data_IF_587775383693
#
_entry.id   IF_587775383693
#
_cell.length_a   1.000
_cell.length_b   1.000
_cell.length_c   1.000
_cell.angle_alpha   90.00
_cell.angle_beta   90.00
_cell.angle_gamma   90.00
#
_symmetry.space_group_name_H-M   'P 1'
#
loop_
_entity.id
_entity.type
_entity.pdbx_description
1 polymer ?
#
# COMPACT_ATOMS: atom_id res chain seq x y z
N UNK A 1 -55.91 19.90 -57.44
CA UNK A 1 -55.51 19.36 -56.01
C UNK A 1 -53.95 18.61 -55.68
N UNK A 2 -53.22 18.98 -55.01
CA UNK A 2 -51.64 19.19 -54.85
C UNK A 2 -51.63 18.10 -53.57
N UNK A 3 -51.06 17.22 -54.51
CA UNK A 3 -50.75 15.68 -53.20
C UNK A 3 -49.69 16.22 -51.99
N UNK A 4 -49.93 15.64 -50.85
CA UNK A 4 -49.81 15.41 -49.49
C UNK A 4 -48.31 15.06 -49.29
N UNK A 5 -47.16 15.48 -49.06
CA UNK A 5 -45.66 14.57 -48.88
C UNK A 5 -46.00 13.76 -47.71
N UNK A 6 -44.85 12.56 -48.02
CA UNK A 6 -45.14 11.75 -46.75
C UNK A 6 -44.03 11.80 -45.51
N UNK A 7 -44.53 11.39 -44.41
CA UNK A 7 -43.84 11.46 -43.21
C UNK A 7 -42.45 11.21 -43.12
N UNK A 8 -41.74 12.16 -42.95
CA UNK A 8 -40.08 11.36 -42.46
C UNK A 8 -40.09 10.71 -41.66
N UNK A 9 -38.84 9.49 -41.75
CA UNK A 9 -39.01 8.70 -40.64
C UNK A 9 -38.25 8.99 -39.48
N UNK A 10 -38.46 9.33 -38.32
CA UNK A 10 -37.43 9.65 -37.25
C UNK A 10 -36.15 8.26 -37.68
N UNK A 11 -34.71 8.72 -37.39
CA UNK A 11 -33.70 7.65 -36.98
C UNK A 11 -33.97 7.47 -35.23
N UNK A 12 -33.92 6.14 -35.16
CA UNK A 12 -34.18 5.26 -33.89
C UNK A 12 -33.00 5.77 -33.05
N UNK A 13 -32.72 5.76 -31.70
CA UNK A 13 -31.87 5.57 -30.57
C UNK A 13 -31.37 4.73 -30.30
N UNK A 14 -29.97 4.57 -31.19
CA UNK A 14 -28.76 3.85 -31.07
C UNK A 14 -28.61 3.35 -29.20
N UNK A 15 -29.02 1.81 -29.02
CA UNK A 15 -29.16 1.49 -27.73
C UNK A 15 -27.14 1.12 -27.74
N UNK A 16 -26.93 2.29 -26.40
CA UNK A 16 -25.50 2.37 -25.95
C UNK A 16 -25.35 1.18 -25.36
N UNK A 17 -24.26 0.29 -25.59
CA UNK A 17 -24.07 -0.85 -24.78
C UNK A 17 -23.32 -0.62 -23.78
N UNK A 18 -23.68 -1.96 -23.03
CA UNK A 18 -22.95 -1.54 -21.50
C UNK A 18 -21.67 -1.28 -21.28
N UNK A 19 -21.74 0.22 -21.21
CA UNK A 19 -20.24 0.94 -20.71
C UNK A 19 -19.61 -0.18 -19.33
N UNK A 20 -18.47 -0.49 -20.25
CA UNK A 20 -17.04 -1.49 -18.93
C UNK A 20 -16.92 -0.04 -18.54
N UNK A 21 -17.36 -0.90 -16.90
CA UNK A 21 -16.34 0.10 -16.25
C UNK A 21 -15.16 -0.05 -16.10
N UNK A 22 -14.61 1.22 -16.09
CA UNK A 22 -13.04 1.09 -16.14
C UNK A 22 -12.32 0.56 -14.55
N UNK A 23 -11.21 -0.14 -14.40
CA UNK A 23 -10.93 -0.27 -13.31
C UNK A 23 -10.65 1.06 -12.04
N UNK A 24 -11.19 0.95 -10.98
CA UNK A 24 -11.84 2.28 -10.35
C UNK A 24 -9.93 2.67 -9.73
N UNK A 25 -10.06 3.69 -9.62
CA UNK A 25 -8.43 3.73 -9.08
C UNK A 25 -8.65 4.02 -7.83
N UNK A 26 -7.20 3.04 -7.78
CA UNK A 26 -6.92 3.19 -6.06
C UNK A 26 -7.10 3.94 -5.29
N UNK A 27 -7.90 4.00 -4.39
CA UNK A 27 -8.20 5.85 -3.62
C UNK A 27 -6.90 5.39 -2.63
N UNK A 28 -6.74 6.57 -2.55
CA UNK A 28 -5.52 7.14 -1.06
C UNK A 28 -6.23 6.71 0.00
N UNK A 29 -6.08 6.08 0.95
CA UNK A 29 -6.61 5.86 2.28
C UNK A 29 -5.32 6.29 3.03
N UNK A 30 -5.60 6.84 4.39
CA UNK A 30 -4.80 7.20 5.42
C UNK A 30 -4.71 6.33 6.19
N UNK A 31 -3.00 5.98 6.57
CA UNK A 31 -2.86 4.90 7.07
C UNK A 31 -2.98 5.56 8.80
N UNK A 32 -4.85 4.93 8.99
CA UNK A 32 -5.05 5.15 10.57
C UNK A 32 -4.16 4.74 11.52
N UNK A 33 -3.63 3.47 11.35
CA UNK A 33 -2.71 2.73 12.84
C UNK A 33 -1.45 3.47 12.74
N UNK A 34 -0.58 3.90 11.42
CA UNK A 34 0.64 4.66 11.67
C UNK A 34 0.31 6.06 12.17
N UNK A 35 -0.82 7.06 12.08
CA UNK A 35 -1.11 8.22 12.34
C UNK A 35 -0.89 8.07 14.01
N UNK A 36 -2.19 7.14 14.42
CA UNK A 36 -2.64 6.67 15.97
C UNK A 36 -1.13 6.08 16.27
N UNK A 37 -0.17 5.63 15.85
CA UNK A 37 0.58 5.02 16.50
C UNK A 37 1.38 6.68 16.96
N UNK A 38 2.02 7.41 15.92
CA UNK A 38 2.78 8.42 16.24
C UNK A 38 1.93 9.32 17.12
N UNK A 39 0.25 9.84 17.17
CA UNK A 39 -0.08 10.44 17.74
C UNK A 39 -0.43 9.68 19.39
N UNK A 40 -0.37 8.52 19.67
CA UNK A 40 0.23 8.15 20.63
C UNK A 40 1.18 7.92 21.29
N UNK A 41 2.31 7.94 20.49
CA UNK A 41 4.13 8.37 20.94
C UNK A 41 3.92 9.63 21.46
N UNK A 42 3.87 10.52 20.52
CA UNK A 42 3.85 12.08 21.19
C UNK A 42 2.56 12.44 22.24
N UNK A 43 1.50 11.79 22.09
CA UNK A 43 0.86 12.29 23.34
C UNK A 43 1.17 11.49 24.47
N UNK A 44 1.89 10.46 24.63
CA UNK A 44 2.49 9.68 26.06
C UNK A 44 3.62 11.08 26.46
N UNK A 45 4.37 11.01 25.56
CA UNK A 45 5.67 12.09 25.77
C UNK A 45 5.31 13.41 26.41
N UNK A 46 4.01 14.02 26.02
CA UNK A 46 3.99 15.57 25.80
C UNK A 46 2.75 15.25 26.94
N UNK A 47 2.43 14.30 27.44
CA UNK A 47 1.45 14.22 28.67
C UNK A 47 2.47 13.78 29.64
N UNK A 48 3.54 13.20 29.87
CA UNK A 48 4.31 13.20 30.68
C UNK A 48 4.95 14.37 31.19
N UNK A 49 5.29 14.93 30.11
CA UNK A 49 5.76 16.37 30.37
C UNK A 49 4.95 17.26 31.18
N UNK A 50 3.91 17.34 30.81
CA UNK A 50 2.74 18.06 31.35
C UNK A 50 2.55 17.68 32.66
N UNK A 51 2.32 16.37 33.72
CA UNK A 51 2.12 15.73 34.38
C UNK A 51 3.32 16.23 35.42
N UNK A 52 4.88 16.14 34.48
CA UNK A 52 5.78 16.82 35.56
C UNK A 52 5.57 18.10 35.58
N UNK A 53 4.67 19.12 35.21
CA UNK A 53 4.70 20.27 35.26
C UNK A 53 5.35 21.34 34.23
N UNK A 54 6.07 20.32 33.25
CA UNK A 54 7.23 21.43 32.30
C UNK A 54 6.43 21.59 31.34
N UNK A 55 7.09 23.21 30.46
CA UNK A 55 6.46 23.54 29.35
C UNK A 55 6.69 22.98 28.10
N UNK A 56 6.00 22.97 27.30
CA UNK A 56 6.47 22.70 25.90
C UNK A 56 7.72 23.37 25.28
N UNK A 57 7.63 24.80 25.44
CA UNK A 57 8.28 25.91 25.10
C UNK A 57 9.93 25.14 25.43
N UNK A 58 10.03 24.77 26.99
CA UNK A 58 11.14 23.71 27.46
C UNK A 58 12.10 23.06 26.42
N UNK A 59 11.35 22.32 25.87
CA UNK A 59 11.83 21.09 24.77
C UNK A 59 11.64 21.66 23.25
N UNK A 60 11.03 22.89 22.80
CA UNK A 60 10.96 23.57 21.73
C UNK A 60 12.34 24.82 21.16
N UNK A 61 13.44 24.01 21.34
CA UNK A 61 14.61 24.77 21.08
C UNK A 61 15.23 24.42 19.40
N UNK A 62 14.85 25.28 19.08
CA UNK A 62 15.48 25.45 17.38
C UNK A 62 17.19 25.32 17.22
N UNK A 63 17.98 25.56 17.96
CA UNK A 63 19.34 25.37 17.98
C UNK A 63 19.69 23.74 17.98
N UNK A 64 19.03 23.04 19.08
CA UNK A 64 19.09 21.44 19.30
C UNK A 64 18.84 21.07 17.90
N UNK A 65 17.35 21.19 17.47
CA UNK A 65 16.73 20.53 16.11
C UNK A 65 17.88 21.20 15.26
N UNK A 66 17.73 21.72 15.25
CA UNK A 66 18.87 22.07 13.63
C UNK A 66 20.44 21.33 13.45
N UNK A 67 21.00 20.96 14.83
CA UNK A 67 22.33 19.99 15.16
C UNK A 67 21.60 18.94 14.69
N UNK A 68 20.58 18.31 15.31
CA UNK A 68 19.93 16.69 15.24
C UNK A 68 19.85 16.29 13.37
N UNK A 69 18.73 17.41 13.40
CA UNK A 69 18.48 16.66 11.82
C UNK A 69 19.13 17.40 10.71
N UNK A 70 19.99 18.59 10.78
CA UNK A 70 20.93 18.67 9.84
C UNK A 70 21.86 18.16 9.93
N UNK A 71 22.42 17.73 11.26
CA UNK A 71 23.92 16.63 11.54
C UNK A 71 23.03 15.12 10.79
N UNK A 72 22.28 14.52 10.64
CA UNK A 72 21.73 13.60 10.33
C UNK A 72 21.48 13.53 8.96
N UNK A 73 21.16 14.70 8.38
CA UNK A 73 20.57 14.83 6.92
C UNK A 73 21.83 14.75 6.21
N UNK A 74 22.73 15.32 6.95
CA UNK A 74 24.17 15.32 6.66
C UNK A 74 24.84 14.02 6.40
N UNK A 75 25.19 13.24 7.69
CA UNK A 75 25.49 11.96 7.54
C UNK A 75 24.75 10.66 6.40
N UNK A 76 23.47 10.80 6.53
CA UNK A 76 22.79 10.49 5.68
C UNK A 76 23.05 10.50 3.87
N UNK A 77 23.44 11.73 3.32
CA UNK A 77 23.55 12.28 2.26
C UNK A 77 24.69 11.94 2.04
N UNK A 78 26.09 11.84 2.93
CA UNK A 78 27.25 11.31 2.81
C UNK A 78 26.91 9.58 2.25
N UNK A 79 26.04 8.66 2.87
CA UNK A 79 26.25 7.35 3.15
C UNK A 79 25.11 6.92 1.41
N UNK A 80 24.75 7.78 0.97
CA UNK A 80 23.67 7.57 0.07
C UNK A 80 24.02 8.12 -1.21
N UNK A 81 24.23 7.52 -1.95
CA UNK A 81 23.68 8.46 -3.49
C UNK A 81 22.86 9.10 -3.50
N UNK A 82 22.76 10.58 -4.16
CA UNK A 82 21.60 11.39 -3.85
C UNK A 82 20.08 11.21 -4.68
N UNK A 83 20.78 10.38 -6.01
CA UNK A 83 19.42 9.70 -5.93
C UNK A 83 18.51 8.76 -5.73
N UNK A 84 19.36 8.30 -5.24
CA UNK A 84 18.72 7.21 -4.00
C UNK A 84 17.72 7.71 -2.93
N UNK A 85 18.23 8.77 -2.21
CA UNK A 85 18.07 9.90 -1.21
C UNK A 85 16.72 10.44 -1.95
N UNK A 86 16.93 10.90 -2.41
CA UNK A 86 15.92 11.68 -3.30
C UNK A 86 14.35 10.85 -3.33
N UNK A 87 14.78 9.66 -4.01
CA UNK A 87 13.77 8.59 -4.11
C UNK A 87 12.93 7.97 -3.10
N UNK A 88 13.94 8.06 -2.14
CA UNK A 88 13.48 7.71 -0.25
C UNK A 88 12.49 8.62 0.77
N UNK A 89 13.12 9.98 0.05
CA UNK A 89 12.02 11.15 0.23
C UNK A 89 10.88 10.96 -0.21
N UNK A 90 10.81 10.64 -1.20
CA UNK A 90 9.59 10.66 -2.20
C UNK A 90 8.23 9.76 -2.11
N UNK A 91 8.87 8.47 -1.82
CA UNK A 91 8.07 7.19 -0.62
C UNK A 91 8.06 7.36 0.26
N UNK A 92 8.15 8.33 1.35
CA UNK A 92 7.54 8.67 2.85
C UNK A 92 5.78 8.96 2.72
N UNK A 93 5.67 9.22 1.55
CA UNK A 93 4.11 9.45 1.27
C UNK A 93 3.47 7.85 1.57
N UNK A 94 4.48 6.93 1.29
CA UNK A 94 3.54 5.54 1.52
C UNK A 94 3.44 5.39 2.89
N UNK A 95 4.40 5.51 3.67
CA UNK A 95 4.33 5.53 4.91
C UNK A 95 2.94 6.26 5.67
N UNK A 96 2.40 6.81 5.34
CA UNK A 96 1.28 8.08 5.85
C UNK A 96 0.19 7.20 4.62
N UNK A 97 -0.15 6.62 3.61
CA UNK A 97 -0.88 6.85 2.97
C UNK A 97 -1.02 5.61 2.50
N UNK A 98 -2.04 4.17 2.47
CA UNK A 98 -1.76 3.04 1.96
C UNK A 98 -2.70 3.22 0.15
N UNK A 99 -1.82 2.90 -0.29
CA UNK A 99 -2.72 2.45 -1.86
C UNK A 99 -3.18 1.15 -1.90
N UNK A 100 -4.41 1.24 -1.68
CA UNK A 100 -5.65 -0.18 -1.87
C UNK A 100 -5.32 -0.61 -3.13
N UNK A 101 -4.14 -1.31 -3.36
CA UNK A 101 -4.52 -2.89 -4.29
C UNK A 101 -5.10 -4.13 -4.18
N UNK A 102 -5.88 -4.14 -4.52
CA UNK A 102 -6.89 -5.19 -4.46
C UNK A 102 -6.48 -6.71 -5.03
N UNK A 103 -5.95 -7.45 -3.94
CA UNK A 103 -5.00 -8.95 -4.95
C UNK A 103 -6.11 -9.11 -5.09
N UNK A 104 -7.63 -9.29 -4.99
CA UNK A 104 -8.40 -9.97 -5.14
C UNK A 104 -8.97 -9.86 -6.79
N UNK A 105 -9.08 -8.18 -7.05
CA UNK A 105 -9.22 -7.80 -8.56
C UNK A 105 -8.14 -8.27 -9.33
N UNK A 106 -6.86 -7.87 -9.02
CA UNK A 106 -5.90 -8.50 -9.75
C UNK A 106 -5.68 -9.89 -10.27
N UNK A 107 -6.48 -11.18 -9.79
CA UNK A 107 -6.87 -12.39 -9.67
C UNK A 107 -8.11 -12.62 -10.71
N UNK A 108 -8.99 -11.63 -10.40
CA UNK A 108 -10.00 -11.57 -11.28
C UNK A 108 -9.74 -10.78 -12.62
N UNK A 109 -8.87 -9.90 -12.85
CA UNK A 109 -8.79 -9.93 -14.23
C UNK A 109 -7.70 -10.71 -14.66
N UNK A 110 -7.09 -11.32 -14.06
CA UNK A 110 -5.92 -12.30 -14.75
C UNK A 110 -6.91 -13.63 -15.06
N UNK A 111 -8.10 -14.04 -14.23
CA UNK A 111 -8.97 -15.35 -14.51
C UNK A 111 -9.43 -14.48 -15.91
N UNK A 112 -10.23 -13.28 -16.46
CA UNK A 112 -10.48 -13.25 -17.59
C UNK A 112 -10.01 -13.18 -18.51
N UNK A 113 -8.32 -12.88 -18.47
CA UNK A 113 -7.70 -12.90 -19.38
C UNK A 113 -7.58 -14.08 -19.89
N UNK A 114 -7.06 -15.48 -18.90
CA UNK A 114 -6.88 -16.52 -19.25
C UNK A 114 -7.92 -16.90 -19.89
N UNK A 115 -8.75 -16.52 -19.25
CA UNK A 115 -10.54 -17.37 -20.10
C UNK A 115 -10.74 -16.33 -21.77
N UNK A 116 -10.19 -15.59 -21.81
CA UNK A 116 -10.32 -15.10 -23.10
C UNK A 116 -9.57 -15.85 -24.38
N UNK A 117 -7.96 -15.81 -23.64
CA UNK A 117 -6.82 -16.54 -24.57
C UNK A 117 -7.20 -17.89 -24.49
N UNK A 118 -7.91 -18.61 -24.13
CA UNK A 118 -8.12 -20.12 -24.28
C UNK A 118 -9.17 -19.92 -25.34
N UNK A 119 -10.14 -19.26 -25.07
CA UNK A 119 -10.92 -19.51 -26.45
C UNK A 119 -10.79 -18.96 -27.72
N UNK A 120 -10.13 -17.58 -27.46
CA UNK A 120 -9.64 -16.98 -29.11
C UNK A 120 -8.00 -16.54 -29.28
N UNK A 121 -7.02 -17.32 -28.14
CA UNK A 121 -5.67 -17.39 -28.47
C UNK A 121 -5.33 -16.41 -27.50
N UNK A 122 -3.90 -16.28 -27.05
CA UNK A 122 -3.53 -15.75 -26.58
C UNK A 122 -3.18 -14.01 -27.06
N UNK A 123 -3.19 -14.27 -29.07
CA UNK A 123 -3.26 -13.18 -29.42
C UNK A 123 -4.41 -12.01 -29.28
N UNK A 124 -5.00 -12.55 -28.64
CA UNK A 124 -6.68 -12.08 -28.28
C UNK A 124 -6.71 -11.10 -27.46
N UNK A 125 -5.42 -11.27 -26.50
CA UNK A 125 -5.59 -10.30 -25.39
C UNK A 125 -4.41 -8.69 -26.09
N UNK A 126 -3.93 -8.68 -27.33
CA UNK A 126 -3.14 -7.04 -27.55
C UNK A 126 -3.99 -6.18 -26.93
N UNK A 127 -5.40 -6.07 -27.40
CA UNK A 127 -6.03 -4.95 -27.09
C UNK A 127 -6.39 -4.18 -25.59
N UNK A 128 -6.60 -5.67 -24.90
CA UNK A 128 -6.74 -5.23 -23.35
C UNK A 128 -4.98 -5.36 -22.93
N UNK A 129 -3.77 -6.23 -23.04
CA UNK A 129 -2.63 -5.50 -22.70
C UNK A 129 -2.42 -4.39 -22.68
N UNK A 130 -2.43 -3.38 -23.94
CA UNK A 130 -2.30 -2.02 -23.63
C UNK A 130 -2.62 -1.27 -23.04
N UNK A 131 -4.36 -1.49 -22.82
CA UNK A 131 -5.21 -1.08 -22.05
C UNK A 131 -5.09 -0.84 -20.04
N UNK A 132 -4.05 -2.21 -20.04
CA UNK A 132 -3.72 -2.23 -18.54
C UNK A 132 -3.39 -0.96 -18.12
N UNK A 133 -3.52 -0.65 -16.85
CA UNK A 133 -2.75 0.19 -16.37
C UNK A 133 -1.45 0.01 -15.67
N UNK A 134 -1.32 -0.87 -14.68
CA UNK A 134 -0.21 -1.46 -13.98
C UNK A 134 0.55 -1.98 -15.41
N UNK A 135 2.43 -1.38 -14.77
CA UNK A 135 3.15 -1.38 -16.12
C UNK A 135 3.71 -2.68 -16.12
N UNK A 136 4.00 -3.45 -14.79
CA UNK A 136 4.21 -4.69 -14.78
C UNK A 136 3.59 -5.83 -15.22
N UNK A 137 2.32 -5.80 -15.17
CA UNK A 137 0.99 -6.48 -15.70
C UNK A 137 1.26 -6.39 -16.97
N UNK A 138 0.76 -4.94 -17.45
CA UNK A 138 0.95 -4.67 -19.30
C UNK A 138 2.55 -5.29 -19.82
N UNK A 139 3.66 -4.93 -19.06
CA UNK A 139 5.22 -5.62 -19.90
C UNK A 139 4.65 -7.40 -20.17
N UNK A 140 4.43 -7.94 -19.00
CA UNK A 140 4.23 -9.32 -18.91
C UNK A 140 3.10 -9.46 -19.98
N UNK A 141 2.00 -9.31 -19.58
CA UNK A 141 1.12 -10.00 -20.91
C UNK A 141 1.64 -9.34 -22.44
N UNK A 142 2.66 -8.02 -22.82
CA UNK A 142 2.83 -7.81 -24.36
C UNK A 142 4.32 -8.70 -24.72
N UNK A 143 4.92 -8.87 -23.64
CA UNK A 143 5.49 -10.17 -24.17
C UNK A 143 4.99 -11.22 -24.36
N UNK A 144 4.01 -11.98 -24.09
CA UNK A 144 2.96 -13.14 -23.72
C UNK A 144 2.52 -13.07 -25.12
N UNK A 145 1.98 -11.94 -25.86
CA UNK A 145 1.16 -11.75 -26.93
C UNK A 145 1.96 -11.65 -28.04
N UNK A 146 3.31 -11.39 -27.75
CA UNK A 146 4.94 -10.97 -28.77
C UNK A 146 5.04 -12.68 -28.83
N UNK A 147 4.85 -13.50 -28.35
CA UNK A 147 4.95 -14.84 -28.85
C UNK A 147 6.77 -15.22 -28.10
N UNK A 148 6.95 -14.11 -26.81
CA UNK A 148 8.66 -14.52 -26.53
C UNK A 148 8.38 -15.77 -25.79
N UNK A 149 9.62 -16.78 -25.53
CA UNK A 149 9.29 -17.83 -24.42
C UNK A 149 8.72 -17.66 -23.53
N UNK A 150 8.52 -18.94 -22.61
CA UNK A 150 7.76 -18.41 -21.53
C UNK A 150 9.00 -18.85 -20.60
N UNK A 151 9.96 -19.62 -20.82
CA UNK A 151 11.18 -19.13 -19.52
C UNK A 151 11.97 -17.83 -19.62
N UNK A 152 12.00 -17.27 -21.02
CA UNK A 152 12.26 -15.81 -21.49
C UNK A 152 11.68 -14.99 -20.79
N UNK A 153 10.27 -15.03 -20.74
CA UNK A 153 9.10 -14.11 -19.78
C UNK A 153 9.51 -14.34 -18.63
N UNK A 154 9.34 -15.13 -17.62
CA UNK A 154 9.92 -15.44 -16.55
C UNK A 154 11.66 -14.86 -16.23
N UNK A 155 12.63 -15.26 -16.80
CA UNK A 155 13.83 -14.55 -16.59
C UNK A 155 13.61 -13.11 -16.40
N UNK A 156 13.21 -12.49 -17.94
CA UNK A 156 13.00 -10.59 -17.72
C UNK A 156 12.08 -10.85 -16.72
N UNK A 157 11.26 -11.34 -16.13
CA UNK A 157 10.10 -10.05 -15.18
C UNK A 157 10.54 -10.57 -14.12
N UNK A 158 11.04 -11.86 -13.74
CA UNK A 158 12.13 -11.69 -12.10
C UNK A 158 13.14 -11.17 -12.25
N UNK A 159 13.89 -10.92 -13.17
CA UNK A 159 15.04 -9.93 -12.77
C UNK A 159 14.11 -8.29 -12.84
N UNK A 160 13.03 -7.79 -13.40
CA UNK A 160 12.63 -6.58 -12.68
C UNK A 160 11.41 -6.55 -11.45
N UNK A 161 11.04 -7.73 -11.06
CA UNK A 161 11.20 -7.76 -9.97
C UNK A 161 12.02 -7.68 -8.41
N UNK A 162 13.48 -8.30 -9.10
CA UNK A 162 14.88 -8.61 -8.12
C UNK A 162 15.00 -6.97 -8.19
N UNK A 163 14.98 -6.34 -9.17
CA UNK A 163 15.75 -4.99 -9.43
C UNK A 163 14.38 -4.12 -8.53
N UNK A 164 13.19 -3.86 -9.33
CA UNK A 164 12.30 -3.38 -8.23
C UNK A 164 12.76 -3.62 -6.24
N UNK A 165 12.82 -4.48 -6.06
CA UNK A 165 12.90 -4.69 -4.25
C UNK A 165 14.47 -4.17 -4.28
N UNK A 166 15.50 -4.50 -4.73
CA UNK A 166 16.47 -3.63 -4.55
C UNK A 166 16.54 -2.53 -4.52
N UNK A 167 15.96 -1.89 -5.09
CA UNK A 167 15.47 -0.52 -5.24
C UNK A 167 14.88 0.26 -4.03
N UNK A 168 14.00 -0.60 -3.93
CA UNK A 168 13.01 -0.48 -2.81
C UNK A 168 13.70 -0.18 -1.21
N UNK A 169 14.65 -1.64 -1.18
CA UNK A 169 15.17 -1.66 -0.24
C UNK A 169 16.26 -0.80 0.07
N UNK A 170 17.00 -0.22 -0.93
CA UNK A 170 17.94 0.92 -0.90
C UNK A 170 17.15 2.04 -0.32
N UNK A 171 15.96 2.50 -0.95
CA UNK A 171 14.95 3.49 -0.11
C UNK A 171 15.12 3.48 1.42
N UNK A 172 14.38 1.71 1.55
CA UNK A 172 14.05 1.86 3.12
C UNK A 172 15.47 1.99 4.10
N UNK A 173 16.74 1.85 3.39
CA UNK A 173 17.85 1.96 3.89
C UNK A 173 18.48 3.17 4.70
N UNK A 174 17.85 3.92 3.71
CA UNK A 174 17.92 5.68 3.75
C UNK A 174 17.29 6.21 5.00
N UNK A 175 15.85 5.79 5.23
CA UNK A 175 15.55 5.62 6.21
C UNK A 175 15.86 5.26 8.15
N UNK A 176 16.31 4.29 7.66
CA UNK A 176 17.34 3.20 8.81
C UNK A 176 18.76 3.95 8.83
N UNK A 177 19.25 4.35 8.22
CA UNK A 177 20.53 5.29 8.21
C UNK A 177 20.62 6.17 9.04
N UNK A 178 18.95 7.04 8.63
CA UNK A 178 18.48 8.11 9.13
C UNK A 178 18.48 7.80 10.85
N UNK A 179 17.98 7.05 11.26
CA UNK A 179 17.70 6.49 12.71
C UNK A 179 18.51 5.81 13.08
N UNK A 180 19.46 5.50 12.34
CA UNK A 180 21.20 5.16 13.27
C UNK A 180 22.06 6.34 13.26
N UNK A 181 21.79 7.96 12.42
CA UNK A 181 23.01 8.87 13.31
C UNK A 181 22.18 9.62 13.85
N UNK A 182 20.82 9.84 13.90
CA UNK A 182 20.38 10.64 14.80
C UNK A 182 20.14 10.65 16.17
N UNK A 183 20.59 9.49 16.87
CA UNK A 183 21.06 9.40 18.00
C UNK A 183 22.31 9.71 18.47
N UNK A 184 23.31 9.77 17.40
CA UNK A 184 24.64 10.06 17.80
C UNK A 184 24.60 11.12 17.33
N UNK A 185 24.46 12.08 16.39
CA UNK A 185 24.36 13.34 16.25
C UNK A 185 23.78 13.67 17.82
N UNK A 186 22.71 13.80 18.15
CA UNK A 186 21.94 13.88 19.61
C UNK A 186 23.32 13.67 20.45
N UNK A 187 24.25 12.73 20.90
CA UNK A 187 25.00 12.92 21.51
C UNK A 187 26.08 13.98 21.28
N UNK A 188 26.61 14.08 20.11
CA UNK A 188 27.27 15.70 19.68
C UNK A 188 26.77 16.45 20.24
N UNK A 189 25.47 16.80 19.88
CA UNK A 189 24.77 18.25 20.38
C UNK A 189 24.78 18.43 21.97
N UNK A 190 25.05 17.03 22.73
CA UNK A 190 25.08 17.15 24.43
C UNK A 190 26.23 17.76 24.38
N UNK A 191 27.73 17.09 23.63
CA UNK A 191 29.04 17.74 23.67
C UNK A 191 28.94 19.11 23.34
N UNK A 192 28.27 19.25 22.61
CA UNK A 192 28.55 20.73 21.94
C UNK A 192 27.49 21.71 23.20
N UNK A 193 26.66 21.41 23.64
CA UNK A 193 25.96 22.16 24.67
C UNK A 193 27.20 21.79 26.20
N UNK A 194 27.52 21.37 26.84
CA UNK A 194 28.62 20.93 27.37
C UNK A 194 29.73 22.15 27.37
N UNK A 195 30.38 22.18 25.96
CA UNK A 195 31.30 23.07 25.83
C UNK A 195 30.77 24.37 26.04
N UNK A 196 29.67 24.60 25.53
CA UNK A 196 28.90 25.92 25.66
C UNK A 196 29.08 26.21 27.43
N UNK A 197 28.15 25.61 28.47
CA UNK A 197 28.82 25.97 29.34
C UNK A 197 29.94 25.92 30.33
N UNK A 198 30.54 25.30 29.52
CA UNK A 198 32.47 25.12 30.45
C UNK A 198 32.96 26.38 29.76
N UNK A 199 32.06 27.19 28.72
CA UNK A 199 32.54 28.68 27.95
C UNK A 199 31.86 29.56 29.07
N UNK A 200 31.22 29.79 29.51
CA UNK A 200 30.25 30.65 30.44
C UNK A 200 29.66 30.68 31.60
N UNK A 201 31.01 29.58 32.11
CA UNK A 201 30.55 29.23 33.95
C UNK A 201 30.17 30.24 34.84
N UNK A 202 30.47 31.39 34.53
CA UNK A 202 30.47 32.47 35.68
C UNK A 202 29.34 33.40 35.25
N UNK A 203 28.16 33.13 33.93
CA UNK A 203 26.84 33.01 33.69
C UNK A 203 26.22 31.94 34.16
N UNK A 204 24.91 32.58 35.17
CA UNK A 204 23.79 31.34 35.40
C UNK A 204 22.77 31.16 34.32
N UNK A 205 23.04 31.96 33.45
CA UNK A 205 21.42 31.85 32.61
C UNK A 205 22.30 31.09 31.47
N UNK A 206 23.59 31.71 30.84
CA UNK A 206 24.22 30.72 30.09
C UNK A 206 24.28 29.41 29.96
N UNK A 207 24.37 29.19 31.37
CA UNK A 207 25.09 27.92 31.74
C UNK A 207 23.79 26.65 31.54
N UNK A 208 22.67 27.55 31.82
CA UNK A 208 20.87 26.93 32.08
C UNK A 208 20.67 27.14 30.69
N UNK A 209 21.00 27.64 29.67
CA UNK A 209 20.28 27.76 27.97
C UNK A 209 21.18 26.14 27.82
N UNK A 210 22.81 26.22 27.75
CA UNK A 210 23.33 25.22 27.25
C UNK A 210 23.22 24.09 28.02
N UNK A 211 22.94 23.98 29.13
CA UNK A 211 22.30 22.38 29.64
C UNK A 211 21.29 22.24 28.51
N UNK A 212 20.52 22.71 28.69
CA UNK A 212 18.75 22.65 27.90
C UNK A 212 19.41 21.98 26.84
N UNK A 213 20.12 22.42 26.21
CA UNK A 213 20.06 22.48 24.28
C UNK A 213 21.08 21.00 24.57
N UNK A 214 21.82 20.56 25.33
CA UNK A 214 22.32 19.37 25.36
C UNK A 214 21.05 18.35 25.63
N UNK A 215 20.41 18.42 26.47
CA UNK A 215 19.23 17.51 27.05
C UNK A 215 18.61 17.33 25.71
N UNK A 216 18.40 18.93 25.19
CA UNK A 216 17.09 18.63 23.76
C UNK A 216 17.57 17.98 22.87
N UNK A 217 18.82 18.16 23.03
CA UNK A 217 19.59 17.75 21.62
C UNK A 217 19.60 15.86 21.62
N UNK A 218 19.37 14.96 22.48
CA UNK A 218 19.80 13.88 23.30
C UNK A 218 18.22 13.52 22.94
N UNK A 219 17.12 14.50 23.71
CA UNK A 219 15.59 14.06 23.11
C UNK A 219 15.16 13.77 21.97
N UNK A 220 15.59 14.91 21.19
CA UNK A 220 15.48 14.75 19.61
C UNK A 220 16.12 13.95 19.04
N UNK A 221 17.48 13.58 19.27
CA UNK A 221 17.68 12.41 18.33
C UNK A 221 17.45 11.14 18.74
N UNK A 222 17.49 10.75 20.06
CA UNK A 222 16.87 9.54 19.90
C UNK A 222 15.14 9.29 19.80
N UNK A 223 14.50 10.41 20.16
CA UNK A 223 13.09 10.38 19.56
C UNK A 223 12.79 10.44 18.18
N UNK A 224 13.28 11.43 17.39
CA UNK A 224 13.22 11.21 16.11
C UNK A 224 13.87 9.88 15.53
N UNK A 225 14.58 9.23 15.75
CA UNK A 225 15.05 7.60 15.77
C UNK A 225 14.13 6.69 15.88
N UNK A 226 13.49 7.10 16.66
CA UNK A 226 12.91 5.81 17.41
C UNK A 226 10.93 6.06 17.20
N UNK A 227 10.65 7.35 17.04
CA UNK A 227 9.62 7.57 16.59
C UNK A 227 8.93 7.69 15.67
N UNK A 228 10.07 8.00 14.72
CA UNK A 228 9.75 8.20 13.42
C UNK A 228 10.57 7.27 12.09
N UNK A 229 11.87 7.83 11.67
CA UNK A 229 12.99 6.89 11.35
C UNK A 229 12.74 5.53 11.23
N UNK A 230 13.12 5.06 11.79
CA UNK A 230 12.99 3.44 12.01
C UNK A 230 11.63 2.72 11.97
N UNK A 231 10.77 2.72 12.31
CA UNK A 231 9.37 3.07 12.35
C UNK A 231 9.10 3.35 10.67
N UNK A 232 9.53 4.35 9.66
CA UNK A 232 9.04 4.47 8.59
C UNK A 232 9.98 3.55 7.47
N UNK A 233 11.05 2.93 7.79
CA UNK A 233 11.88 1.99 7.44
C UNK A 233 11.78 0.68 7.05
N UNK A 234 10.83 0.64 8.34
CA UNK A 234 10.78 -0.52 8.39
C UNK A 234 8.74 -1.16 7.91
N UNK A 235 8.19 0.29 7.80
CA UNK A 235 6.88 0.35 7.09
C UNK A 235 7.18 0.57 5.37
N UNK A 236 7.89 1.08 5.27
CA UNK A 236 8.45 1.15 3.76
C UNK A 236 8.87 -0.18 2.93
N UNK A 237 9.34 -1.09 4.13
CA UNK A 237 10.37 -2.60 3.62
C UNK A 237 9.06 -3.13 3.76
N UNK A 238 7.74 -3.26 4.81
CA UNK A 238 6.65 -4.14 4.85
C UNK A 238 6.09 -3.67 3.11
N UNK A 239 5.46 -2.74 2.70
CA UNK A 239 4.74 -1.91 2.28
C UNK A 239 5.07 -2.46 0.91
N UNK A 240 7.09 -2.51 0.37
CA UNK A 240 7.45 -3.05 -0.68
C UNK A 240 7.63 -4.25 -0.98
N UNK A 241 7.48 -5.47 0.34
CA UNK A 241 7.35 -6.99 0.67
C UNK A 241 5.70 -7.08 -0.40
N UNK A 242 4.79 -6.23 0.23
CA UNK A 242 3.37 -6.45 -0.53
C UNK A 242 3.16 -6.60 -2.27
N UNK A 243 4.16 -5.37 -2.49
CA UNK A 243 4.01 -4.99 -3.68
C UNK A 243 5.01 -6.25 -4.56
N UNK A 244 5.81 -6.58 -3.93
CA UNK A 244 7.08 -7.83 -4.64
C UNK A 244 5.92 -9.11 -4.67
N UNK A 245 4.89 -9.53 -3.60
CA UNK A 245 4.35 -10.49 -3.75
C UNK A 245 3.26 -10.17 -4.43
N UNK A 246 2.68 -9.36 -4.69
CA UNK A 246 1.87 -8.79 -5.62
C UNK A 246 2.25 -9.12 -7.08
N UNK A 247 3.53 -8.83 -7.35
CA UNK A 247 4.35 -8.86 -8.64
C UNK A 247 4.60 -10.68 -9.10
N UNK A 248 4.82 -11.39 -8.38
CA UNK A 248 4.90 -12.44 -8.38
C UNK A 248 3.83 -13.24 -8.23
N UNK A 249 2.91 -13.26 -7.99
CA UNK A 249 1.24 -13.24 -8.05
C UNK A 249 1.28 -12.95 -9.76
N UNK A 250 1.22 -11.75 -10.07
CA UNK A 250 1.33 -11.55 -11.57
C UNK A 250 1.54 -12.28 -12.51
N UNK A 251 2.99 -12.76 -12.13
CA UNK A 251 3.92 -12.98 -13.19
C UNK A 251 3.23 -15.02 -13.19
N UNK A 252 3.40 -15.54 -12.19
CA UNK A 252 2.76 -16.74 -11.88
C UNK A 252 1.13 -16.88 -13.11
N UNK A 253 0.53 -15.90 -12.72
CA UNK A 253 -1.10 -15.58 -13.17
C UNK A 253 -0.48 -15.62 -15.04
N UNK A 254 0.45 -14.70 -15.25
CA UNK A 254 0.57 -14.46 -16.75
C UNK A 254 1.07 -15.83 -17.09
N UNK A 255 1.71 -16.47 -16.31
CA UNK A 255 2.66 -17.60 -17.20
C UNK A 255 1.36 -18.82 -17.48
N UNK A 256 0.50 -19.09 -16.38
CA UNK A 256 -0.96 -19.81 -16.47
C UNK A 256 -1.45 -19.67 -17.64
N UNK A 257 -1.62 -18.19 -17.97
CA UNK A 257 -2.49 -17.68 -19.20
C UNK A 257 -1.78 -18.31 -20.40
N UNK A 258 -0.17 -18.14 -20.48
CA UNK A 258 0.48 -18.55 -21.75
C UNK A 258 1.00 -20.52 -21.69
N UNK A 259 0.48 -20.75 -20.72
CA UNK A 259 0.70 -22.64 -20.66
C UNK A 259 -0.98 -22.95 -20.96
N UNK A 260 -1.59 -21.95 -21.07
CA UNK A 260 -3.04 -22.90 -21.31
C UNK A 260 -3.90 -23.63 -20.59
N UNK A 261 -2.93 -23.08 -19.17
CA UNK A 261 -4.03 -23.94 -18.34
C UNK A 261 -5.36 -23.44 -17.81
N UNK A 262 -6.00 -24.94 -16.96
CA UNK A 262 -7.37 -24.06 -16.77
C UNK A 262 -8.12 -23.07 -15.63
N UNK A 263 -8.78 -21.85 -15.78
CA UNK A 263 -8.94 -20.72 -15.52
C UNK A 263 -9.14 -21.05 -13.81
N UNK A 264 -9.65 -22.22 -13.84
CA UNK A 264 -10.03 -22.72 -12.10
C UNK A 264 -8.45 -22.67 -11.08
N UNK A 265 -7.52 -23.63 -12.38
CA UNK A 265 -6.02 -24.21 -11.32
C UNK A 265 -5.40 -22.87 -11.36
N UNK A 266 -5.67 -21.69 -12.23
CA UNK A 266 -5.00 -20.57 -12.34
C UNK A 266 -5.51 -20.01 -10.84
N UNK A 267 -6.60 -20.00 -10.68
CA UNK A 267 -7.39 -19.69 -9.25
C UNK A 267 -7.02 -20.12 -8.14
N UNK A 268 -6.83 -21.06 -8.24
CA UNK A 268 -6.87 -21.57 -6.99
C UNK A 268 -4.90 -21.88 -6.74
N UNK A 269 -4.21 -21.49 -7.62
CA UNK A 269 -3.14 -21.07 -7.57
C UNK A 269 -2.34 -19.72 -6.78
N UNK A 270 -3.21 -19.18 -7.40
CA UNK A 270 -3.42 -17.88 -7.32
C UNK A 270 -3.54 -17.11 -5.82
N UNK A 271 -4.87 -18.02 -5.51
CA UNK A 271 -5.57 -17.90 -4.39
C UNK A 271 -4.06 -18.01 -3.22
N UNK A 272 -3.46 -18.82 -2.96
CA UNK A 272 -2.42 -18.82 -2.18
C UNK A 272 -1.66 -17.43 -1.61
N UNK A 273 -1.57 -16.40 -2.93
CA UNK A 273 -1.08 -15.26 -2.47
C UNK A 273 -1.92 -14.05 -1.81
N UNK A 274 -3.43 -15.16 -1.48
CA UNK A 274 -4.56 -14.18 -0.97
C UNK A 274 -4.19 -14.30 0.55
N UNK A 275 -3.32 -13.61 1.28
CA UNK A 275 -3.67 -13.60 2.55
C UNK A 275 -4.40 -12.87 3.62
N UNK A 276 -5.31 -12.40 2.88
CA UNK A 276 -6.77 -11.48 3.74
C UNK A 276 -7.76 -11.70 2.88
N UNK A 277 -8.53 -12.96 2.72
CA UNK A 277 -9.22 -13.23 2.01
C UNK A 277 -10.16 -12.33 2.13
N UNK A 278 -10.86 -11.46 1.58
CA UNK A 278 -12.20 -10.47 1.43
C UNK A 278 -13.40 -11.33 2.00
N UNK A 279 -13.58 -10.87 3.09
CA UNK A 279 -15.24 -12.11 3.22
C UNK A 279 -15.66 -11.88 2.16
N UNK A 280 -16.16 -13.37 1.95
CA UNK A 280 -16.85 -13.40 0.52
C UNK A 280 -18.67 -12.73 1.03
N UNK A 281 -18.99 -12.04 -0.10
CA UNK A 281 -19.62 -11.07 -0.06
C UNK A 281 -20.72 -12.41 0.24
N UNK A 282 -21.78 -12.72 0.72
CA UNK A 282 -22.89 -13.70 0.73
C UNK A 282 -23.54 -13.24 -0.40
N UNK A 283 -23.75 -14.13 -1.43
CA UNK A 283 -25.22 -14.47 -2.74
C UNK A 283 -26.17 -14.90 -1.52
N UNK A 284 -26.88 -13.36 -1.57
CA UNK A 284 -28.15 -13.03 -1.68
C UNK A 284 -28.89 -14.41 -2.74
N UNK A 285 -28.84 -15.67 -1.85
CA UNK A 285 -29.70 -16.39 -2.58
C UNK A 285 -31.25 -16.03 -2.62
N UNK A 286 -32.29 -15.93 -3.66
CA UNK A 286 -33.25 -15.46 -3.94
C UNK A 286 -34.34 -16.78 -3.05
N UNK A 287 -34.15 -16.39 -1.96
CA UNK A 287 -35.65 -17.22 -1.02
C UNK A 287 -36.65 -17.68 -1.93
N UNK A 288 -36.48 -19.08 -2.39
CA UNK A 288 -37.48 -20.03 -3.32
C UNK A 288 -39.10 -19.98 -1.85
N UNK A 289 -39.92 -19.32 -2.69
CA UNK A 289 -41.40 -19.73 -2.39
C UNK A 289 -42.08 -21.14 -1.64
N UNK A 290 -41.56 -21.57 -0.90
CA UNK A 290 -42.17 -22.64 -0.40
C UNK A 290 -43.90 -22.99 -0.77
N UNK A 291 -44.50 -24.03 -1.24
CA UNK A 291 -45.55 -24.10 -1.65
C UNK A 291 -46.52 -24.42 -0.53
N UNK A 292 -47.54 -23.97 -0.01
CA UNK A 292 -48.93 -24.51 0.37
C UNK A 292 -49.02 -25.80 0.72
N UNK A 293 -48.72 -26.66 2.02
CA UNK A 293 -49.54 -27.98 1.88
C UNK A 293 -51.08 -27.50 2.71
N UNK A 294 -51.68 -28.00 1.64
CA UNK A 294 -53.34 -28.10 2.13
C UNK A 294 -53.70 -29.19 3.02
N UNK A 295 -53.96 -28.86 4.39
CA UNK A 295 -54.08 -30.22 5.22
C UNK A 295 -56.15 -29.95 5.08
N UNK A 296 -55.60 -31.96 4.46
CA UNK A 296 -56.61 -32.34 4.55
C UNK A 296 -56.72 -33.88 4.69
N UNK A 297 -57.09 -34.25 6.10
CA UNK A 297 -57.26 -35.84 5.80
C UNK A 297 -58.26 -36.03 7.40
N UNK A 298 -59.37 -37.28 7.27
CA UNK A 298 -60.15 -36.90 8.15
C UNK A 298 -60.21 -37.68 9.57
N UNK A 299 -61.56 -38.65 9.43
CA UNK A 299 -62.09 -38.14 10.88
C UNK A 299 -61.89 -39.06 11.74
N UNK A 300 -62.67 -38.66 12.85
CA UNK A 300 -62.99 -39.89 14.73
C UNK A 300 -63.49 -40.99 14.46
N UNK A 301 -63.31 -42.20 14.73
CA UNK A 301 -63.83 -43.43 15.12
C UNK A 301 -65.14 -43.46 16.49
N UNK A 302 -66.08 -44.12 15.92
CA UNK A 302 -66.84 -44.07 17.28
C UNK A 302 -66.74 -45.45 17.81
N UNK A 303 -66.95 -45.59 19.04
CA UNK A 303 -67.08 -47.21 19.42
C UNK A 303 -67.99 -47.10 20.82
N UNK A 304 -69.06 -47.59 20.54
CA UNK A 304 -69.88 -48.21 21.77
C UNK A 304 -69.02 -49.57 22.58
N UNK A 305 -69.36 -49.22 23.92
CA UNK A 305 -70.61 -49.99 24.44
C UNK A 305 -70.83 -51.09 25.72
N UNK A 306 -69.95 -51.15 26.55
CA UNK A 306 -70.58 -51.99 27.78
C UNK A 306 -70.20 -51.61 28.89
#
# INVERSE_FOLDING_TARGET
MPETPAPKKTPEPKKKGPKTAGPKRAGFRPDVATLAGIAMALGGIMGGLLLEKGSIQDVAQGTAAMIVLGGTLGAVLVTNPLPVFLRALKCLGSVFFEQASSTSATIDALIQYATKARKNGIVSLETEAAAIADPFLRKALSLAVDGTDLQEIRNMMEIDINLSEQGAEAEAKVWEAAGGYAPTVGIIGAVMGLIQVMKHLEDIQAVGHGIAVAFVATVYGVGSANLFFLPAANKIRARMREVSVLKEMTLEGVIGIVEGLNPTLIRMKLGAYDQHPAKPKKIKTPKIAEPASKTATAPAPASAGT
#
